data_IF_764743999730
#
_entry.id   IF_764743999730
#
_cell.length_a   1.000
_cell.length_b   1.000
_cell.length_c   1.000
_cell.angle_alpha   90.00
_cell.angle_beta   90.00
_cell.angle_gamma   90.00
#
_symmetry.space_group_name_H-M   'P 1'
#
loop_
_entity.id
_entity.type
_entity.pdbx_description
1 polymer ?
#
# COMPACT_ATOMS: atom_id res chain seq x y z
N UNK A 1 -16.49 -16.74 12.10
CA UNK A 1 -15.25 -15.43 11.70
C UNK A 1 -16.00 -15.19 10.89
N UNK A 2 -16.90 -13.36 11.12
CA UNK A 2 -17.16 -12.43 9.78
C UNK A 2 -15.89 -11.82 9.87
N UNK A 3 -14.89 -12.14 9.14
CA UNK A 3 -13.87 -10.85 8.37
C UNK A 3 -14.50 -9.67 7.63
N UNK A 4 -14.05 -8.22 7.77
CA UNK A 4 -14.70 -7.39 7.39
C UNK A 4 -13.93 -7.35 6.17
N UNK A 5 -14.77 -7.34 5.29
CA UNK A 5 -14.38 -7.03 3.04
C UNK A 5 -14.53 -5.76 3.50
N UNK A 6 -13.01 -5.43 2.95
CA UNK A 6 -12.38 -3.47 2.75
C UNK A 6 -12.42 -3.42 1.43
N UNK A 7 -12.83 -2.53 0.17
CA UNK A 7 -12.53 -2.31 -0.84
C UNK A 7 -12.12 -1.08 -1.14
N UNK A 8 -11.41 -1.58 -2.21
CA UNK A 8 -10.07 0.17 -2.74
C UNK A 8 -10.38 0.06 -4.34
N UNK A 9 -10.28 1.40 -4.64
CA UNK A 9 -10.40 1.73 -6.03
C UNK A 9 -9.37 2.70 -6.03
N UNK A 10 -9.04 3.22 -7.08
CA UNK A 10 -7.87 4.43 -7.48
C UNK A 10 -9.04 5.31 -7.32
N UNK A 11 -8.75 6.42 -6.85
CA UNK A 11 -10.16 7.91 -6.89
C UNK A 11 -10.95 7.68 -5.80
N UNK A 12 -11.11 6.35 -5.12
CA UNK A 12 -12.57 6.15 -4.55
C UNK A 12 -12.17 6.71 -2.95
N UNK A 13 -12.54 7.65 -2.29
CA UNK A 13 -12.75 8.60 -1.13
C UNK A 13 -14.04 7.86 -0.46
N UNK A 14 -14.51 7.07 -0.64
CA UNK A 14 -16.17 6.62 0.12
C UNK A 14 -15.93 5.89 1.55
N UNK A 15 -14.36 5.33 1.57
CA UNK A 15 -14.37 4.59 2.40
C UNK A 15 -14.22 5.49 4.34
N UNK A 16 -14.96 5.05 5.18
CA UNK A 16 -15.20 5.82 6.45
C UNK A 16 -14.02 6.44 6.65
N UNK A 17 -13.02 5.23 6.84
CA UNK A 17 -11.59 5.83 7.36
C UNK A 17 -11.06 6.01 6.25
N UNK A 18 -11.10 6.50 5.37
CA UNK A 18 -10.02 6.90 4.29
C UNK A 18 -9.01 8.20 4.92
N UNK A 19 -9.18 9.09 5.52
CA UNK A 19 -8.14 10.16 5.98
C UNK A 19 -7.39 9.55 7.06
N UNK A 20 -7.63 8.62 8.13
CA UNK A 20 -7.09 7.51 8.84
C UNK A 20 -5.89 6.67 7.86
N UNK A 21 -6.42 6.30 6.86
CA UNK A 21 -5.57 5.28 6.10
C UNK A 21 -4.73 5.97 5.18
N UNK A 22 -5.10 7.31 4.54
CA UNK A 22 -3.94 8.14 3.87
C UNK A 22 -3.13 8.48 4.94
N UNK A 23 -3.41 9.33 5.97
CA UNK A 23 -2.52 9.37 7.57
C UNK A 23 -1.54 8.84 7.42
N UNK A 24 -2.01 7.16 7.88
CA UNK A 24 -1.02 6.18 8.42
C UNK A 24 -0.06 6.49 7.01
N UNK A 25 -0.35 6.35 5.63
CA UNK A 25 0.55 6.04 4.41
C UNK A 25 1.29 7.17 4.17
N UNK A 26 1.05 8.32 4.75
CA UNK A 26 2.27 9.07 4.31
C UNK A 26 3.05 9.08 5.81
N UNK A 27 2.42 8.54 6.90
CA UNK A 27 3.69 8.75 7.88
C UNK A 27 4.77 7.17 7.75
N UNK A 28 4.03 6.11 6.93
CA UNK A 28 4.50 4.87 6.54
C UNK A 28 5.37 5.53 5.13
N UNK A 29 4.80 6.50 4.15
CA UNK A 29 5.82 6.35 3.29
C UNK A 29 7.37 7.47 3.52
N UNK A 30 7.28 7.90 4.86
CA UNK A 30 8.08 9.12 5.90
C UNK A 30 9.32 8.35 6.04
N UNK A 31 8.85 7.25 6.92
CA UNK A 31 9.97 6.22 7.35
C UNK A 31 10.43 5.24 5.95
N UNK A 32 9.46 4.70 4.84
CA UNK A 32 10.31 4.21 3.76
C UNK A 32 11.36 5.15 2.78
N UNK A 33 11.17 6.39 3.18
CA UNK A 33 12.02 7.16 2.43
C UNK A 33 12.96 7.05 3.41
N UNK A 34 13.38 6.67 5.22
CA UNK A 34 14.90 6.85 5.59
C UNK A 34 14.85 5.59 5.13
N UNK A 35 14.27 4.59 4.77
CA UNK A 35 14.97 2.97 4.38
C UNK A 35 15.41 3.07 3.04
N UNK A 36 15.68 4.66 2.50
CA UNK A 36 16.23 4.75 0.98
C UNK A 36 14.85 4.14 -0.35
N UNK A 37 13.86 4.09 0.64
CA UNK A 37 12.93 4.20 -1.09
C UNK A 37 12.92 5.13 -1.69
N UNK A 38 12.67 5.15 -3.06
CA UNK A 38 12.74 6.21 -4.20
C UNK A 38 11.09 5.68 -4.81
N UNK A 39 10.50 7.10 -4.65
CA UNK A 39 9.36 6.17 -5.89
C UNK A 39 10.06 6.40 -7.49
N UNK A 40 8.53 5.44 -7.72
CA UNK A 40 8.75 5.27 -9.28
C UNK A 40 7.82 6.23 -9.92
N UNK A 41 8.71 7.37 -10.51
CA UNK A 41 7.41 9.06 -10.45
C UNK A 41 7.36 8.70 -11.95
N UNK A 42 7.73 7.70 -12.80
CA UNK A 42 7.52 7.56 -14.17
C UNK A 42 6.31 6.50 -14.74
N UNK A 43 5.91 5.78 -13.50
CA UNK A 43 4.68 5.35 -12.99
C UNK A 43 3.29 6.12 -13.59
N UNK A 44 3.45 7.22 -13.40
CA UNK A 44 2.05 8.24 -12.94
C UNK A 44 2.21 9.49 -14.16
N UNK A 45 0.84 10.15 -14.67
CA UNK A 45 0.95 11.07 -15.20
C UNK A 45 1.78 12.03 -15.11
N UNK A 46 2.75 12.31 -16.43
CA UNK A 46 3.44 13.03 -16.42
C UNK A 46 3.67 14.45 -15.96
N UNK A 47 2.30 15.22 -16.54
CA UNK A 47 2.03 16.68 -16.36
C UNK A 47 1.69 17.41 -14.88
N UNK A 48 2.13 16.69 -13.87
CA UNK A 48 1.75 16.96 -12.74
C UNK A 48 2.88 17.43 -11.70
N UNK A 49 2.97 17.77 -10.67
CA UNK A 49 4.21 18.35 -9.83
C UNK A 49 4.41 17.02 -9.18
N UNK A 50 6.11 16.46 -8.59
CA UNK A 50 6.03 15.35 -7.80
C UNK A 50 5.32 14.94 -7.17
N UNK A 51 5.43 15.89 -6.37
CA UNK A 51 3.87 16.07 -5.13
C UNK A 51 3.10 15.16 -5.12
N UNK A 52 2.55 15.65 -6.53
CA UNK A 52 1.16 15.36 -6.33
C UNK A 52 1.20 13.72 -7.21
N UNK A 53 2.09 13.50 -8.06
CA UNK A 53 2.87 11.84 -8.37
C UNK A 53 3.28 11.18 -6.78
N UNK A 54 3.42 11.30 -6.30
CA UNK A 54 3.85 10.80 -4.62
C UNK A 54 2.58 10.56 -4.37
N UNK A 55 2.01 11.37 -3.94
CA UNK A 55 0.52 11.67 -3.38
C UNK A 55 -0.38 10.17 -4.55
N UNK A 56 -0.78 10.33 -5.94
CA UNK A 56 -1.22 9.47 -6.68
C UNK A 56 -0.67 8.04 -6.31
N UNK A 57 0.43 7.65 -6.46
CA UNK A 57 1.09 6.80 -6.10
C UNK A 57 0.55 5.80 -4.57
N UNK A 58 0.19 6.88 -3.38
CA UNK A 58 -0.20 6.30 -2.37
C UNK A 58 -1.45 5.72 -2.56
N UNK A 59 -2.89 6.71 -3.19
CA UNK A 59 -4.02 6.69 -4.20
C UNK A 59 -3.77 4.92 -4.56
N UNK A 60 -2.60 4.13 -4.71
CA UNK A 60 -2.78 2.91 -5.37
C UNK A 60 -3.79 2.13 -4.73
N UNK A 61 -5.18 1.27 -5.28
CA UNK A 61 -5.55 0.28 -4.60
C UNK A 61 -4.89 -0.64 -3.52
N UNK A 62 -3.69 -1.49 -4.08
CA UNK A 62 -2.88 -2.16 -2.99
C UNK A 62 -2.30 -1.39 -1.97
N UNK A 63 -2.17 0.05 -1.74
CA UNK A 63 -1.54 0.70 -0.93
C UNK A 63 -3.01 1.07 0.31
N UNK A 64 -3.74 1.65 -0.48
CA UNK A 64 -5.01 1.52 0.49
C UNK A 64 -5.59 0.53 1.28
N UNK A 65 -5.33 -0.71 0.66
CA UNK A 65 -5.35 -2.15 1.68
C UNK A 65 -4.88 -2.17 2.12
N UNK A 66 -3.48 -2.10 2.38
CA UNK A 66 -2.59 -1.98 3.47
C UNK A 66 -2.52 -1.13 4.22
N UNK A 67 -3.23 -0.04 4.52
CA UNK A 67 -3.12 0.97 4.87
C UNK A 67 -3.85 0.85 5.98
N UNK A 68 -5.48 0.50 5.53
CA UNK A 68 -6.56 -0.25 6.00
C UNK A 68 -6.11 -1.28 7.30
N UNK A 69 -5.48 -2.67 6.51
CA UNK A 69 -5.34 -3.19 7.58
C UNK A 69 -3.96 -3.01 8.18
N UNK A 70 -2.94 -1.64 8.18
CA UNK A 70 -2.31 -1.38 9.51
C UNK A 70 -2.97 -0.77 10.45
N UNK A 71 -4.10 0.21 10.27
CA UNK A 71 -5.04 0.61 11.10
C UNK A 71 -5.98 -0.15 11.58
N UNK A 72 -6.40 -1.16 11.27
CA UNK A 72 -7.45 -2.22 11.83
C UNK A 72 -6.96 -3.52 12.32
N UNK A 73 -5.57 -3.52 12.57
CA UNK A 73 -5.08 -4.78 12.85
C UNK A 73 -4.08 -4.38 14.00
N UNK A 74 -4.14 -5.41 14.86
CA UNK A 74 -2.79 -5.57 15.79
C UNK A 74 -1.59 -5.48 15.05
N UNK A 75 -0.24 -4.89 15.84
CA UNK A 75 1.09 -4.94 15.14
C UNK A 75 1.41 -6.74 15.17
N UNK A 76 2.47 -6.65 14.07
CA UNK A 76 2.78 -7.86 13.44
C UNK A 76 1.71 -9.00 13.25
N UNK A 77 0.13 -8.66 12.58
CA UNK A 77 -0.55 -9.49 12.80
C UNK A 77 -0.57 -9.94 10.62
N UNK A 78 -0.52 -10.78 10.53
CA UNK A 78 0.20 -10.98 8.77
C UNK A 78 -1.10 -10.18 7.65
N UNK A 79 -0.74 -9.11 6.90
CA UNK A 79 -1.65 -8.80 5.88
C UNK A 79 -2.05 -9.89 4.52
N UNK A 80 -3.57 -9.91 4.22
CA UNK A 80 -3.80 -10.27 3.28
C UNK A 80 -4.53 -9.19 2.03
N UNK A 81 -3.86 -9.30 1.06
CA UNK A 81 -4.26 -8.34 -0.41
C UNK A 81 -4.45 -9.35 -1.55
N UNK A 82 -6.18 -8.61 -2.01
CA UNK A 82 -6.12 -9.51 -3.34
C UNK A 82 -6.50 -8.64 -4.49
N UNK A 83 -5.92 -8.49 -5.27
CA UNK A 83 -6.00 -7.48 -6.72
C UNK A 83 -6.15 -8.48 -7.87
N UNK A 84 -7.37 -7.67 -8.67
CA UNK A 84 -7.50 -7.97 -10.10
C UNK A 84 -6.75 -7.77 -11.09
N UNK A 85 -5.95 -6.52 -10.89
CA UNK A 85 -5.12 -6.18 -11.81
C UNK A 85 -3.23 -6.84 -11.25
N UNK A 86 -2.47 -6.77 -12.03
CA UNK A 86 -0.89 -7.12 -11.72
C UNK A 86 -0.10 -6.00 -10.90
N UNK A 87 0.36 -6.70 -9.92
CA UNK A 87 0.75 -5.50 -9.06
C UNK A 87 2.01 -4.50 -9.99
N UNK A 88 1.73 -3.06 -10.10
CA UNK A 88 3.16 -2.77 -10.80
C UNK A 88 4.20 -3.02 -9.65
N UNK A 89 5.34 -2.12 -10.37
CA UNK A 89 6.58 -2.21 -9.89
C UNK A 89 6.96 -1.39 -8.64
N UNK A 90 6.30 -0.65 -8.75
CA UNK A 90 6.52 0.60 -7.65
C UNK A 90 6.10 -0.10 -6.29
N UNK A 91 4.48 -0.25 -6.30
CA UNK A 91 3.83 -0.77 -5.40
C UNK A 91 4.37 -2.48 -4.90
N UNK A 92 5.34 -3.12 -5.69
CA UNK A 92 5.76 -4.20 -5.46
C UNK A 92 7.30 -3.93 -4.00
N UNK A 93 7.95 -3.15 -4.66
CA UNK A 93 8.84 -2.32 -3.70
C UNK A 93 8.48 -1.81 -2.89
N UNK A 94 7.65 -1.01 -3.44
CA UNK A 94 6.76 -0.34 -1.44
C UNK A 94 6.18 -1.37 -0.93
N UNK A 95 5.96 -2.19 -1.06
CA UNK A 95 4.91 -3.38 0.15
C UNK A 95 6.27 -4.28 0.70
N UNK A 96 7.61 -4.80 -0.23
CA UNK A 96 8.47 -5.10 0.84
C UNK A 96 9.36 -4.00 1.53
N UNK A 97 9.08 -3.03 1.55
CA UNK A 97 9.82 -1.95 2.48
C UNK A 97 8.76 -2.13 3.38
N UNK A 98 7.31 -1.92 3.70
CA UNK A 98 6.63 -1.85 4.72
C UNK A 98 6.34 -3.12 5.32
N UNK A 99 6.66 -4.38 4.60
CA UNK A 99 6.48 -5.28 5.31
C UNK A 99 8.00 -5.51 6.05
N UNK A 100 9.45 -4.73 5.69
CA UNK A 100 10.33 -4.81 6.70
C UNK A 100 10.26 -3.46 7.58
N UNK A 101 9.90 -2.53 7.69
CA UNK A 101 9.43 -1.51 8.84
C UNK A 101 8.14 -1.45 9.75
N UNK A 102 6.94 -2.40 9.14
CA UNK A 102 5.87 -2.65 9.92
C UNK A 102 6.32 -3.78 10.80
N UNK A 103 7.25 -4.82 10.21
CA UNK A 103 7.64 -5.91 10.80
C UNK A 103 6.20 -6.86 10.68
N UNK A 104 5.73 -7.15 9.68
CA UNK A 104 4.25 -7.83 9.11
C UNK A 104 4.79 -8.74 7.70
N UNK A 105 4.23 -10.21 7.89
CA UNK A 105 4.34 -10.47 6.75
C UNK A 105 3.27 -9.81 5.63
N UNK A 106 3.15 -9.79 4.43
CA UNK A 106 2.09 -9.00 3.57
C UNK A 106 2.40 -10.33 2.56
N UNK A 107 0.61 -10.57 2.07
CA UNK A 107 0.55 -11.99 1.20
C UNK A 107 -0.24 -11.59 0.40
N UNK A 108 0.38 -10.83 -1.37
CA UNK A 108 -0.69 -10.61 -1.89
C UNK A 108 -1.28 -11.82 -3.15
N UNK A 109 -2.08 -11.64 -3.60
CA UNK A 109 -2.68 -12.29 -4.66
C UNK A 109 -3.02 -11.04 -5.79
N UNK A 110 -2.50 -10.95 -6.59
CA UNK A 110 -2.68 -10.45 -8.04
C UNK A 110 -3.27 -11.41 -9.38
N UNK A 111 -3.65 -10.65 -10.32
CA UNK A 111 -4.47 -11.12 -11.51
C UNK A 111 -2.94 -12.59 -12.44
N UNK A 112 -1.96 -12.48 -11.75
CA UNK A 112 -0.76 -13.43 -12.26
C UNK A 112 -0.23 -14.77 -11.21
N UNK A 113 -0.42 -14.02 -9.90
CA UNK A 113 0.39 -14.75 -9.36
C UNK A 113 0.30 -14.60 -7.81
N UNK A 114 1.01 -15.16 -6.83
CA UNK A 114 1.22 -14.96 -5.25
C UNK A 114 2.62 -14.10 -4.98
N UNK A 115 2.04 -13.29 -4.60
CA UNK A 115 3.31 -12.36 -3.59
C UNK A 115 3.99 -12.85 -2.08
N UNK A 116 4.83 -13.07 -1.56
CA UNK A 116 4.65 -13.50 -0.06
C UNK A 116 6.06 -12.32 0.20
N UNK A 117 5.67 -11.21 1.21
CA UNK A 117 6.85 -10.13 1.58
C UNK A 117 7.35 -10.63 3.02
N UNK A 118 8.32 -10.79 2.71
CA UNK A 118 9.05 -11.21 4.66
C UNK A 118 9.62 -10.08 5.05
N UNK A 119 9.73 -9.68 6.27
CA UNK A 119 10.43 -8.93 7.27
C UNK A 119 11.64 -8.64 6.66
N UNK A 120 12.74 -9.29 5.83
CA UNK A 120 13.86 -9.08 6.17
C UNK A 120 13.93 -7.86 4.87
#
# INVERSE_FOLDING_TARGET
DTGAVHRFTVGDTSHHQIKDIEANLQDVLVEMKKEGYVPDLDSVIQDIPDHEKESALCGHSERLAIGCALVNTAPGTPIRVVKNLRICNDCHKAIAIISKIEQRVVICRDATRFHVFNME
#
